data_IF_463764478711
#
_entry.id   IF_463764478711
#
_cell.length_a   1.000
_cell.length_b   1.000
_cell.length_c   1.000
_cell.angle_alpha   90.00
_cell.angle_beta   90.00
_cell.angle_gamma   90.00
#
_symmetry.space_group_name_H-M   'P 1'
#
loop_
_entity.id
_entity.type
_entity.pdbx_description
1 polymer ?
#
# COMPACT_ATOMS: atom_id res chain seq x y z
N UNK A 1 -8.35 22.99 -23.81
CA UNK A 1 -8.85 22.04 -22.27
C UNK A 1 -9.97 22.89 -21.93
N UNK A 2 -11.85 22.91 -22.21
CA UNK A 2 -12.43 23.48 -21.92
C UNK A 2 -12.74 22.82 -20.10
N UNK A 3 -12.76 23.86 -19.00
CA UNK A 3 -13.04 23.11 -17.98
C UNK A 3 -14.45 22.56 -17.81
N UNK A 4 -15.01 21.20 -17.43
CA UNK A 4 -16.10 21.16 -16.68
C UNK A 4 -16.27 21.82 -16.27
N UNK A 5 -17.27 22.80 -15.50
CA UNK A 5 -18.06 22.96 -14.63
C UNK A 5 -18.93 22.69 -14.26
N UNK A 6 -19.60 21.82 -14.58
CA UNK A 6 -21.09 21.50 -13.85
C UNK A 6 -20.31 19.49 -13.58
N UNK A 7 -21.55 19.33 -12.19
CA UNK A 7 -20.78 18.65 -11.33
C UNK A 7 -21.17 17.15 -11.71
N UNK A 8 -22.45 17.17 -12.15
CA UNK A 8 -23.17 15.88 -12.89
C UNK A 8 -21.94 14.98 -14.03
N UNK A 9 -21.41 16.12 -14.60
CA UNK A 9 -20.81 15.66 -15.64
C UNK A 9 -19.18 15.54 -15.10
N UNK A 10 -18.74 15.91 -14.24
CA UNK A 10 -17.25 15.65 -13.74
C UNK A 10 -17.66 14.37 -12.91
N UNK A 11 -18.78 14.07 -11.99
CA UNK A 11 -19.22 12.27 -11.61
C UNK A 11 -18.83 11.62 -12.33
N UNK A 12 -19.62 11.62 -13.92
CA UNK A 12 -19.17 11.21 -15.29
C UNK A 12 -17.67 10.76 -15.63
N UNK A 13 -17.18 11.90 -15.25
CA UNK A 13 -15.73 11.97 -15.71
C UNK A 13 -15.20 11.25 -14.81
N UNK A 14 -15.09 11.06 -13.71
CA UNK A 14 -15.09 10.43 -12.38
C UNK A 14 -15.26 8.80 -12.76
N UNK A 15 -16.26 8.44 -12.85
CA UNK A 15 -16.81 7.16 -13.03
C UNK A 15 -16.02 6.56 -14.49
N UNK A 16 -15.88 6.95 -15.29
CA UNK A 16 -14.95 6.78 -16.59
C UNK A 16 -13.55 6.62 -16.31
N UNK A 17 -12.93 7.66 -15.65
CA UNK A 17 -11.94 7.58 -15.39
C UNK A 17 -11.18 5.97 -14.21
N UNK A 18 -12.63 5.24 -13.19
CA UNK A 18 -12.46 4.44 -12.48
C UNK A 18 -12.58 3.42 -13.28
N UNK A 19 -13.02 3.30 -14.04
CA UNK A 19 -13.34 1.96 -14.94
C UNK A 19 -11.54 1.78 -15.89
N UNK A 20 -11.28 3.10 -16.76
CA UNK A 20 -10.38 2.90 -17.16
C UNK A 20 -8.90 2.78 -16.02
N UNK A 21 -8.74 3.26 -15.30
CA UNK A 21 -7.92 2.49 -14.23
C UNK A 21 -7.97 1.18 -14.21
N UNK A 22 -9.32 0.78 -13.44
CA UNK A 22 -9.06 -0.40 -13.61
C UNK A 22 -9.20 -1.81 -14.63
N UNK A 23 -9.06 -1.25 -16.05
CA UNK A 23 -8.94 -2.05 -17.36
C UNK A 23 -7.52 -2.39 -16.95
N UNK A 24 -6.96 -0.95 -16.83
CA UNK A 24 -5.18 -0.41 -17.15
C UNK A 24 -4.93 -1.54 -16.09
N UNK A 25 -5.38 -1.70 -15.06
CA UNK A 25 -5.10 -2.34 -13.55
C UNK A 25 -5.01 -4.06 -13.97
N UNK A 26 -6.54 -4.52 -14.53
CA UNK A 26 -6.55 -5.57 -14.82
C UNK A 26 -5.30 -6.37 -16.15
N UNK A 27 -5.03 -4.86 -17.08
CA UNK A 27 -4.35 -5.48 -18.27
C UNK A 27 -2.59 -5.51 -17.51
N UNK A 28 -2.44 -5.07 -16.87
CA UNK A 28 -1.14 -4.91 -16.23
C UNK A 28 -1.02 -6.00 -15.53
N UNK A 29 -2.05 -6.40 -14.82
CA UNK A 29 -1.66 -7.68 -13.95
C UNK A 29 -1.50 -9.13 -14.83
N UNK A 30 -2.39 -8.77 -15.82
CA UNK A 30 -2.60 -9.89 -16.70
C UNK A 30 -0.73 -10.09 -17.32
N UNK A 31 -0.21 -9.08 -18.36
CA UNK A 31 0.90 -9.14 -18.59
C UNK A 31 1.92 -9.22 -17.64
N UNK A 32 2.05 -9.02 -16.29
CA UNK A 32 2.89 -9.27 -15.78
C UNK A 32 3.01 -10.56 -15.31
N UNK A 33 0.97 -11.47 -14.67
CA UNK A 33 0.97 -12.83 -14.93
C UNK A 33 1.37 -13.73 -15.64
N UNK A 34 1.38 -12.99 -16.86
CA UNK A 34 2.43 -14.24 -17.76
C UNK A 34 3.44 -14.35 -17.80
N UNK A 35 4.43 -13.35 -17.91
CA UNK A 35 5.60 -12.95 -16.95
C UNK A 35 5.85 -14.25 -16.07
N UNK A 36 5.01 -13.99 -15.11
CA UNK A 36 5.43 -14.87 -13.97
C UNK A 36 5.32 -16.03 -14.62
N UNK A 37 4.27 -16.74 -15.16
CA UNK A 37 4.22 -18.25 -15.21
C UNK A 37 4.90 -18.78 -16.57
N UNK A 38 5.77 -17.58 -17.32
CA UNK A 38 6.34 -18.21 -18.17
C UNK A 38 7.83 -18.05 -18.15
N UNK A 39 8.46 -17.01 -17.34
CA UNK A 39 9.74 -16.60 -17.32
C UNK A 39 10.26 -16.62 -15.64
N UNK A 40 8.98 -16.70 -14.42
CA UNK A 40 9.23 -16.64 -13.00
C UNK A 40 9.31 -15.26 -13.03
N UNK A 41 9.38 -15.72 -11.53
CA UNK A 41 9.96 -14.43 -10.50
C UNK A 41 10.33 -13.18 -11.35
N UNK A 42 12.01 -13.66 -11.68
CA UNK A 42 12.97 -12.80 -12.06
C UNK A 42 12.56 -12.45 -13.35
N UNK A 43 11.89 -12.75 -14.07
CA UNK A 43 10.89 -12.58 -15.50
C UNK A 43 10.46 -11.34 -15.52
N UNK A 44 9.48 -11.41 -14.87
CA UNK A 44 8.27 -10.35 -13.91
C UNK A 44 9.21 -9.57 -13.43
N UNK A 45 9.76 -9.26 -12.53
CA UNK A 45 10.75 -8.22 -11.91
C UNK A 45 11.47 -7.50 -12.69
N UNK A 46 12.41 -7.85 -13.73
CA UNK A 46 12.72 -7.44 -14.51
C UNK A 46 12.35 -6.68 -15.78
N UNK A 47 10.82 -6.83 -15.83
CA UNK A 47 9.82 -5.68 -17.32
C UNK A 47 9.62 -4.89 -15.91
N UNK A 48 9.79 -3.95 -16.71
CA UNK A 48 9.43 -1.82 -16.38
C UNK A 48 8.07 -2.13 -16.00
N UNK A 49 7.52 -2.68 -16.80
CA UNK A 49 6.46 -2.65 -16.07
C UNK A 49 5.36 -2.64 -14.89
N UNK A 50 6.65 -3.71 -14.37
CA UNK A 50 6.18 -4.35 -13.14
C UNK A 50 6.68 -3.17 -11.72
N UNK A 51 7.80 -2.32 -12.30
CA UNK A 51 8.41 -1.38 -11.42
C UNK A 51 7.14 -0.12 -11.50
N UNK A 52 6.52 0.13 -12.53
CA UNK A 52 5.54 1.28 -12.79
C UNK A 52 4.24 0.82 -11.90
N UNK A 53 3.70 -0.26 -12.00
CA UNK A 53 2.97 -1.11 -11.10
C UNK A 53 2.84 -0.90 -9.92
N UNK A 54 4.19 -1.05 -9.15
CA UNK A 54 4.69 -1.07 -8.09
C UNK A 54 4.40 0.28 -7.28
N UNK A 55 5.25 0.85 -8.34
CA UNK A 55 4.82 2.70 -7.74
C UNK A 55 3.78 3.45 -7.93
N UNK A 56 2.96 3.31 -8.66
CA UNK A 56 1.51 3.50 -8.88
C UNK A 56 0.67 3.11 -7.45
N UNK A 57 0.20 1.48 -7.26
CA UNK A 57 0.14 1.18 -5.96
C UNK A 57 0.60 1.90 -5.01
N UNK A 58 2.05 2.07 -4.57
CA UNK A 58 1.90 2.61 -3.74
C UNK A 58 1.52 3.92 -3.40
N UNK A 59 1.86 4.83 -4.27
CA UNK A 59 0.59 5.73 -4.58
C UNK A 59 -0.50 5.98 -4.24
N UNK A 60 -1.19 5.12 -5.22
CA UNK A 60 -2.51 5.50 -5.21
C UNK A 60 -3.01 4.82 -3.17
N UNK A 61 -2.20 3.57 -2.56
CA UNK A 61 -2.26 3.54 -1.15
C UNK A 61 -2.30 4.62 -0.10
N UNK A 62 -0.94 5.37 -0.43
CA UNK A 62 -0.80 6.44 0.12
C UNK A 62 -2.06 7.91 0.33
N UNK A 63 -2.33 7.80 -1.03
CA UNK A 63 -3.49 8.88 -1.54
C UNK A 63 -5.37 8.45 -0.47
N UNK A 64 -5.12 7.14 -0.84
CA UNK A 64 -6.26 6.35 -0.43
C UNK A 64 -6.75 6.45 1.65
N UNK A 65 -5.56 6.27 1.62
CA UNK A 65 -4.91 6.66 3.19
C UNK A 65 -4.96 7.58 3.84
N UNK A 66 -4.45 9.02 3.26
CA UNK A 66 -4.92 10.39 3.33
C UNK A 66 -6.69 10.34 3.64
N UNK A 67 -7.87 10.05 2.33
CA UNK A 67 -8.88 10.01 2.57
C UNK A 67 -9.67 8.87 3.53
N UNK A 68 -9.10 8.12 3.55
CA UNK A 68 -9.30 7.14 4.87
C UNK A 68 -9.35 7.92 6.47
N UNK A 69 -7.88 8.40 6.47
CA UNK A 69 -7.96 8.75 8.05
C UNK A 69 -8.48 10.20 7.86
N UNK A 70 -8.89 10.90 7.17
CA UNK A 70 -10.31 12.24 7.07
C UNK A 70 -11.48 12.01 7.37
N UNK A 71 -11.96 10.38 6.81
CA UNK A 71 -13.25 9.91 6.97
C UNK A 71 -12.93 9.88 8.33
N UNK A 72 -12.25 8.99 9.06
CA UNK A 72 -11.98 8.19 10.43
C UNK A 72 -12.25 8.63 11.44
N UNK A 73 -11.69 10.12 11.08
CA UNK A 73 -11.03 10.85 12.21
C UNK A 73 -12.10 11.32 13.61
N UNK A 74 -13.76 11.23 13.40
CA UNK A 74 -14.36 11.94 13.94
C UNK A 74 -14.70 10.88 14.85
N UNK A 75 -14.22 9.50 15.22
CA UNK A 75 -14.59 8.32 16.47
C UNK A 75 -13.49 8.19 16.92
N UNK A 76 -12.49 8.01 16.62
CA UNK A 76 -11.61 6.94 17.36
C UNK A 76 -9.60 8.03 18.01
N UNK A 77 -9.45 8.20 19.17
CA UNK A 77 -8.02 8.12 19.47
C UNK A 77 -7.26 8.09 18.77
N UNK A 78 -6.02 9.16 18.65
CA UNK A 78 -5.16 9.29 17.76
C UNK A 78 -4.27 8.32 18.27
N UNK A 79 -3.83 8.09 20.10
CA UNK A 79 -3.12 7.29 20.50
C UNK A 79 -2.95 5.58 20.17
N UNK A 80 -4.64 5.11 20.79
CA UNK A 80 -4.98 3.94 20.65
C UNK A 80 -4.69 2.91 19.21
N UNK A 81 -5.06 4.20 17.74
CA UNK A 81 -4.94 3.22 16.90
C UNK A 81 -3.70 3.10 16.64
N UNK A 82 -2.28 3.90 16.82
CA UNK A 82 -0.73 3.56 16.52
C UNK A 82 -0.46 2.60 17.26
N UNK A 83 -0.72 2.30 18.34
CA UNK A 83 -0.57 1.29 19.24
C UNK A 83 -1.22 0.10 18.73
N UNK A 84 -2.15 -0.10 18.50
CA UNK A 84 -2.61 -1.36 17.44
C UNK A 84 -1.94 -1.65 16.58
N UNK A 85 -1.85 -0.68 15.54
CA UNK A 85 -1.45 -0.93 14.33
C UNK A 85 0.44 -1.26 14.32
N UNK A 86 0.44 -0.84 15.59
CA UNK A 86 2.36 -1.35 15.81
C UNK A 86 2.40 -2.41 16.39
N UNK A 87 1.61 -3.10 16.92
CA UNK A 87 1.38 -4.51 17.72
C UNK A 87 0.96 -5.68 16.34
N UNK A 88 0.25 -4.97 15.46
CA UNK A 88 -0.11 -5.95 14.28
C UNK A 88 1.02 -6.11 13.43
N UNK A 89 1.58 -5.19 13.43
CA UNK A 89 3.54 -4.92 12.28
C UNK A 89 4.33 -5.89 12.77
N UNK A 90 4.30 -5.69 14.30
CA UNK A 90 5.56 -6.71 14.54
C UNK A 90 4.92 -8.09 14.86
N UNK A 91 4.17 -8.15 14.75
CA UNK A 91 3.00 -9.49 15.12
C UNK A 91 3.44 -10.40 13.22
N UNK A 92 3.17 -9.86 12.11
CA UNK A 92 2.88 -9.89 11.29
C UNK A 92 4.31 -9.91 10.87
N UNK A 93 4.89 -9.19 11.00
CA UNK A 93 6.86 -9.40 10.99
C UNK A 93 7.80 -10.83 11.43
N UNK A 94 7.13 -10.87 12.75
CA UNK A 94 7.52 -11.71 13.43
C UNK A 94 7.19 -13.02 12.97
N UNK A 95 5.91 -13.30 12.58
CA UNK A 95 5.56 -14.63 11.52
C UNK A 95 5.67 -14.60 10.55
N UNK A 96 6.39 -13.71 9.46
CA UNK A 96 7.21 -13.96 7.75
C UNK A 96 8.58 -14.48 8.03
N UNK A 97 9.11 -13.47 9.53
CA UNK A 97 10.29 -13.85 10.06
C UNK A 97 10.35 -15.74 10.77
N UNK A 98 9.72 -16.28 11.00
CA UNK A 98 9.91 -17.38 11.44
C UNK A 98 9.88 -18.53 9.88
N UNK A 99 8.85 -18.13 9.63
CA UNK A 99 8.31 -18.70 8.14
C UNK A 99 9.67 -18.96 7.02
N UNK A 100 10.41 -17.74 6.87
CA UNK A 100 11.89 -17.59 5.89
C UNK A 100 12.57 -18.31 7.02
N UNK A 101 12.62 -18.55 8.41
CA UNK A 101 13.59 -19.36 8.63
C UNK A 101 13.66 -20.78 8.87
N UNK A 102 12.40 -21.24 8.40
CA UNK A 102 11.92 -22.26 8.50
C UNK A 102 12.34 -23.25 6.58
N UNK A 103 12.04 -22.40 5.47
CA UNK A 103 12.23 -22.48 4.35
C UNK A 103 13.97 -22.59 3.82
N UNK A 104 13.65 -24.51 2.70
CA UNK A 104 15.33 -24.53 2.87
C UNK A 104 15.96 -23.77 2.15
N UNK A 105 17.21 -23.65 2.18
CA UNK A 105 18.22 -22.79 1.81
C UNK A 105 18.31 -21.52 2.33
N UNK A 106 17.69 -21.03 3.34
CA UNK A 106 17.47 -19.92 4.50
C UNK A 106 17.80 -20.11 5.53
N UNK A 107 19.26 -19.53 6.08
CA UNK A 107 19.79 -19.71 7.48
C UNK A 107 19.01 -18.64 8.58
N UNK A 108 18.47 -18.85 9.96
CA UNK A 108 18.06 -18.51 10.89
C UNK A 108 17.94 -16.75 10.78
N UNK A 109 19.95 -16.26 10.39
CA UNK A 109 20.41 -15.03 10.07
C UNK A 109 19.09 -14.35 9.57
N UNK A 110 19.03 -14.91 7.82
CA UNK A 110 18.62 -14.41 6.59
C UNK A 110 16.91 -14.24 7.16
N UNK A 111 16.07 -15.02 8.24
CA UNK A 111 14.79 -14.77 8.32
C UNK A 111 14.33 -13.41 9.54
N UNK A 112 15.79 -13.43 10.52
CA UNK A 112 15.84 -12.19 11.08
C UNK A 112 16.22 -10.60 9.96
N UNK A 113 16.76 -10.75 8.82
CA UNK A 113 16.92 -9.70 8.45
C UNK A 113 16.04 -9.41 7.67
N UNK A 114 15.03 -10.04 7.00
CA UNK A 114 13.67 -10.03 6.37
C UNK A 114 12.65 -9.41 7.18
N UNK A 115 12.29 -10.03 8.57
CA UNK A 115 11.86 -9.55 9.15
C UNK A 115 12.12 -8.07 9.32
N UNK A 116 13.55 -7.70 9.77
CA UNK A 116 13.77 -6.38 9.84
C UNK A 116 13.59 -5.60 9.01
N UNK A 117 13.22 -5.64 7.97
CA UNK A 117 13.16 -4.89 6.54
C UNK A 117 11.77 -4.85 6.65
N UNK A 118 10.78 -6.07 6.66
CA UNK A 118 9.41 -6.24 6.73
C UNK A 118 8.84 -5.12 7.83
N UNK A 119 9.51 -4.88 9.07
CA UNK A 119 9.22 -4.09 10.31
C UNK A 119 9.25 -2.70 9.70
N UNK A 120 10.57 -2.71 9.31
CA UNK A 120 10.95 -1.03 8.96
C UNK A 120 10.44 -0.66 7.55
N UNK A 121 9.78 -1.28 6.74
CA UNK A 121 9.32 -1.09 5.76
C UNK A 121 7.36 -0.75 6.33
N UNK A 122 7.07 -1.31 6.92
CA UNK A 122 5.72 -1.41 7.63
C UNK A 122 5.72 0.16 8.89
N UNK A 123 6.87 0.62 9.69
CA UNK A 123 6.41 1.67 10.26
C UNK A 123 6.57 3.09 9.72
N UNK A 124 7.01 3.00 8.14
CA UNK A 124 6.87 4.29 7.78
C UNK A 124 5.35 4.55 7.51
N UNK A 125 4.51 3.73 7.13
CA UNK A 125 3.46 4.04 6.67
C UNK A 125 2.23 4.46 8.32
N UNK A 126 2.54 3.87 9.58
CA UNK A 126 2.19 3.40 10.68
C UNK A 126 2.48 4.94 10.76
N UNK A 127 3.86 5.33 10.42
CA UNK A 127 4.62 6.78 11.21
C UNK A 127 3.47 7.84 10.43
N UNK A 128 3.69 8.08 9.17
CA UNK A 128 2.67 8.98 8.32
C UNK A 128 1.26 9.12 8.74
N UNK A 129 0.45 7.93 9.18
CA UNK A 129 -1.07 7.84 9.54
C UNK A 129 -0.77 8.66 10.64
N UNK A 130 -0.08 8.28 11.73
CA UNK A 130 0.00 9.15 13.33
C UNK A 130 0.01 10.39 12.73
N UNK A 131 0.71 11.00 11.78
CA UNK A 131 1.33 12.35 11.89
C UNK A 131 -0.07 12.91 11.42
N UNK A 132 -0.64 12.23 10.14
CA UNK A 132 -2.20 12.93 10.11
C UNK A 132 -2.81 12.96 10.75
N UNK A 133 -3.08 11.85 11.60
CA UNK A 133 -4.01 11.96 12.82
C UNK A 133 -3.95 12.78 13.67
N UNK A 134 -2.59 13.57 13.85
CA UNK A 134 -2.38 14.34 14.53
C UNK A 134 -2.33 15.93 14.35
N UNK A 135 -2.01 15.75 12.79
CA UNK A 135 -2.48 17.45 12.33
C UNK A 135 -4.06 17.55 11.84
N UNK A 136 -4.42 16.55 11.54
CA UNK A 136 -6.52 17.11 12.32
C UNK A 136 -6.80 17.41 13.24
N UNK A 137 -5.94 16.67 14.54
CA UNK A 137 -6.65 16.96 16.01
C UNK A 137 -5.91 17.95 16.46
N UNK A 138 -4.90 19.03 16.00
CA UNK A 138 -4.57 20.06 16.40
C UNK A 138 -5.04 20.82 15.22
N UNK A 139 -5.79 20.42 14.28
CA UNK A 139 -6.82 22.06 13.63
C UNK A 139 -8.33 22.09 14.06
N UNK A 140 -8.71 21.02 14.95
CA UNK A 140 -9.49 21.05 15.63
C UNK A 140 -10.12 21.80 17.14
N UNK A 141 -8.78 22.07 17.29
CA UNK A 141 -8.62 22.89 19.11
C UNK A 141 -8.71 24.55 18.74
#
# INVERSE_FOLDING_TARGET
MQKIKDERLLLKNLQNLRIAYMLQTIGIIGILGYDFITKGLDGMRKNPLWFVFILTTVVSAFLSMNISVEYESRKRSSKQSFLISLVVLTLISTIIGILTSFTEGFTAMNGVFIAGIVFLCGVVPISYVYYLRKKIDNQAD
#
